data_IF_119838646869
#
_entry.id   IF_119838646869
#
_cell.length_a   1.000
_cell.length_b   1.000
_cell.length_c   1.000
_cell.angle_alpha   90.00
_cell.angle_beta   90.00
_cell.angle_gamma   90.00
#
_symmetry.space_group_name_H-M   'P 1'
#
loop_
_entity.id
_entity.type
_entity.pdbx_description
1 polymer ?
#
# COMPACT_ATOMS: atom_id res chain seq x y z
N UNK A 1 4.45 4.84 -24.85
CA UNK A 1 4.65 4.29 -23.91
C UNK A 1 5.91 4.84 -23.56
N UNK A 2 5.98 5.13 -22.56
CA UNK A 2 7.08 5.95 -21.21
C UNK A 2 8.00 5.44 -21.48
N UNK A 3 8.93 6.37 -20.83
CA UNK A 3 10.54 5.83 -21.04
C UNK A 3 10.69 5.17 -19.56
N UNK A 4 10.09 5.11 -19.01
CA UNK A 4 9.74 4.56 -17.56
C UNK A 4 8.48 4.07 -17.56
N UNK A 5 8.31 3.04 -16.12
CA UNK A 5 7.35 1.98 -15.69
C UNK A 5 6.64 2.79 -14.34
N UNK A 6 5.18 2.86 -14.53
CA UNK A 6 4.84 3.11 -13.14
C UNK A 6 4.18 2.16 -12.23
N UNK A 7 4.47 2.10 -10.82
CA UNK A 7 4.30 0.70 -10.03
C UNK A 7 2.88 0.99 -9.24
N UNK A 8 2.04 0.88 -9.43
CA UNK A 8 0.95 0.40 -9.03
C UNK A 8 0.24 -1.18 -8.76
N UNK A 9 -0.64 -0.79 -7.49
CA UNK A 9 -1.39 -2.37 -6.83
C UNK A 9 -2.68 -1.32 -6.95
N UNK A 10 -3.53 -2.37 -7.09
CA UNK A 10 -4.83 -1.98 -6.87
C UNK A 10 -5.52 -1.81 -5.47
N UNK A 11 -3.88 -2.87 -4.68
CA UNK A 11 -4.56 -2.83 -3.53
C UNK A 11 -4.05 -1.12 -2.83
N UNK A 12 -3.54 -0.29 -3.22
CA UNK A 12 -3.45 0.86 -2.70
C UNK A 12 -4.26 1.91 -2.50
N UNK A 13 -5.57 1.37 -3.14
CA UNK A 13 -6.71 1.51 -2.45
C UNK A 13 -7.29 0.78 -1.18
N UNK A 14 -7.09 1.40 0.22
CA UNK A 14 -7.16 0.78 1.25
C UNK A 14 -8.67 0.66 1.77
N UNK A 15 -9.99 1.65 0.99
CA UNK A 15 -10.81 1.70 0.96
C UNK A 15 -11.05 2.21 2.46
N UNK A 16 -10.72 2.67 3.15
CA UNK A 16 -10.97 3.64 4.58
C UNK A 16 -12.32 4.39 5.21
N UNK A 17 -12.88 4.53 3.31
CA UNK A 17 -14.19 5.14 3.88
C UNK A 17 -14.11 6.77 4.32
N UNK A 18 -14.58 7.34 4.99
CA UNK A 18 -14.05 8.81 5.35
C UNK A 18 -12.70 8.95 5.80
N UNK A 19 -12.11 8.52 5.77
CA UNK A 19 -10.28 8.66 6.51
C UNK A 19 -9.90 9.71 5.93
N UNK A 20 -9.37 10.51 6.29
CA UNK A 20 -8.28 11.99 6.23
C UNK A 20 -7.10 11.29 5.48
N UNK A 21 -6.62 10.21 5.18
CA UNK A 21 -5.88 9.76 4.33
C UNK A 21 -6.54 9.30 3.13
N UNK A 22 -6.46 10.22 2.43
CA UNK A 22 -7.75 9.61 1.11
C UNK A 22 -6.86 8.27 -0.16
N UNK A 23 -6.97 7.22 0.50
CA UNK A 23 -6.34 6.34 -0.32
C UNK A 23 -6.77 6.10 -1.81
N UNK A 24 -7.99 6.13 -1.72
CA UNK A 24 -8.40 5.88 -3.41
C UNK A 24 -7.70 7.20 -4.28
N UNK A 25 -6.89 7.98 -3.80
CA UNK A 25 -6.20 8.70 -5.05
C UNK A 25 -5.79 7.96 -5.88
N UNK A 26 -4.52 6.74 -5.80
CA UNK A 26 -3.97 5.71 -5.97
C UNK A 26 -4.77 5.27 -7.07
N UNK A 27 -5.99 4.85 -6.90
CA UNK A 27 -6.53 4.35 -8.43
C UNK A 27 -7.29 5.03 -9.07
N UNK A 28 -7.11 6.77 -8.44
CA UNK A 28 -8.39 7.78 -9.24
C UNK A 28 -7.41 8.35 -9.78
N UNK A 29 -5.62 8.19 -10.03
CA UNK A 29 -4.76 8.88 -10.40
C UNK A 29 -4.29 7.74 -11.79
N UNK A 30 -4.11 6.40 -11.51
CA UNK A 30 -3.96 5.19 -12.62
C UNK A 30 -4.92 5.39 -13.25
N UNK A 31 -5.60 5.61 -13.02
CA UNK A 31 -7.15 5.24 -14.20
C UNK A 31 -7.31 6.92 -14.38
N UNK A 32 -7.02 7.97 -14.20
CA UNK A 32 -7.09 9.12 -15.34
C UNK A 32 -5.75 8.89 -16.12
N UNK A 33 -4.81 8.80 -15.85
CA UNK A 33 -3.29 8.64 -16.82
C UNK A 33 -3.56 7.89 -18.20
N UNK A 34 -4.77 6.64 -17.77
CA UNK A 34 -5.13 5.97 -18.68
C UNK A 34 -5.82 6.80 -19.68
N UNK A 35 -6.87 7.17 -19.24
CA UNK A 35 -8.16 8.14 -19.68
C UNK A 35 -7.49 8.89 -20.20
N UNK A 36 -6.88 9.82 -20.02
CA UNK A 36 -6.27 10.71 -20.82
C UNK A 36 -5.51 10.44 -21.95
N UNK A 37 -4.76 9.17 -22.18
CA UNK A 37 -4.14 8.84 -22.57
C UNK A 37 -2.53 8.90 -22.28
N UNK A 38 -2.15 9.36 -21.17
CA UNK A 38 -0.47 9.99 -20.86
C UNK A 38 0.44 8.31 -20.75
N UNK A 39 -0.42 7.60 -19.95
CA UNK A 39 0.04 5.89 -19.90
C UNK A 39 -0.71 5.41 -20.62
N UNK A 40 -0.19 4.06 -21.22
CA UNK A 40 -0.58 2.59 -21.64
C UNK A 40 -0.93 1.92 -20.51
N UNK A 41 -2.12 0.58 -20.63
CA UNK A 41 -1.73 -0.45 -19.50
C UNK A 41 -0.04 -1.51 -19.49
N UNK A 42 0.40 -1.37 -20.33
CA UNK A 42 1.64 -1.79 -20.58
C UNK A 42 2.61 -0.98 -19.94
N UNK A 43 2.83 0.67 -19.93
CA UNK A 43 3.25 1.14 -18.80
C UNK A 43 3.16 0.87 -17.48
N UNK A 44 2.11 0.41 -16.93
CA UNK A 44 2.09 -0.25 -15.87
C UNK A 44 3.23 -1.66 -15.40
N UNK A 45 3.44 -1.67 -14.24
CA UNK A 45 4.11 -3.21 -13.33
C UNK A 45 3.35 -2.55 -11.86
N UNK A 46 2.55 -3.85 -11.91
CA UNK A 46 2.58 -4.59 -10.12
C UNK A 46 3.77 -5.28 -9.58
N UNK A 47 3.87 -4.27 -8.52
CA UNK A 47 4.80 -5.10 -7.94
C UNK A 47 4.78 -5.60 -6.93
N UNK A 48 5.60 -6.90 -6.80
CA UNK A 48 5.78 -7.99 -5.22
C UNK A 48 5.70 -7.28 -4.10
N UNK A 49 4.82 -7.90 -3.12
CA UNK A 49 5.50 -7.64 -1.40
C UNK A 49 6.73 -7.85 -1.28
N UNK A 50 7.38 -6.73 -0.29
CA UNK A 50 8.45 -7.05 0.62
C UNK A 50 8.57 -8.45 1.46
N UNK A 51 9.98 -9.07 1.22
CA UNK A 51 10.28 -10.03 1.82
C UNK A 51 10.41 -9.82 3.63
N UNK A 52 10.29 -10.36 4.30
CA UNK A 52 10.55 -10.08 5.44
C UNK A 52 11.84 -9.88 6.15
N UNK A 53 13.05 -10.23 5.03
CA UNK A 53 14.16 -9.95 5.22
C UNK A 53 14.40 -8.64 5.24
N UNK A 54 13.56 -7.85 3.67
CA UNK A 54 13.71 -6.69 3.66
C UNK A 54 12.99 -5.96 4.36
N UNK A 55 12.27 -6.06 5.57
CA UNK A 55 11.53 -5.08 6.33
C UNK A 55 12.55 -5.34 7.47
N UNK A 56 12.72 -6.64 7.83
CA UNK A 56 13.51 -6.53 8.89
C UNK A 56 15.13 -5.40 9.39
N UNK A 57 15.53 -5.41 8.12
CA UNK A 57 16.52 -4.43 7.86
C UNK A 57 16.21 -2.88 8.12
N UNK A 58 15.09 -2.80 9.04
CA UNK A 58 14.60 -0.82 9.21
C UNK A 58 13.67 -1.51 10.33
N UNK A 59 12.65 -2.71 10.22
CA UNK A 59 11.94 -2.92 11.51
C UNK A 59 12.41 -4.21 12.82
N UNK A 60 11.91 -3.92 13.83
CA UNK A 60 12.16 -4.92 15.05
C UNK A 60 11.52 -6.46 14.66
N UNK A 61 11.66 -7.25 14.59
CA UNK A 61 11.46 -8.77 14.75
C UNK A 61 9.68 -8.39 15.39
N UNK A 62 9.80 -7.95 16.92
CA UNK A 62 8.53 -8.24 17.34
C UNK A 62 7.52 -7.23 16.72
N UNK A 63 7.44 -6.13 16.39
CA UNK A 63 7.17 -5.24 15.37
C UNK A 63 6.30 -6.04 14.57
N UNK A 64 6.86 -7.00 13.70
CA UNK A 64 6.70 -7.13 12.57
C UNK A 64 5.58 -8.90 12.73
N UNK A 65 6.30 -9.30 13.82
CA UNK A 65 5.47 -10.23 14.33
C UNK A 65 4.13 -10.22 14.92
N UNK A 66 3.76 -9.02 15.57
CA UNK A 66 2.98 -8.23 15.78
C UNK A 66 1.88 -7.91 14.96
N UNK A 67 2.37 -7.23 14.15
CA UNK A 67 1.61 -6.83 12.60
C UNK A 67 0.71 -7.65 11.98
N UNK A 68 1.58 -9.48 11.63
CA UNK A 68 1.37 -10.19 10.98
C UNK A 68 0.31 -10.97 12.04
N UNK A 69 -0.04 -11.30 13.01
CA UNK A 69 -0.36 -11.77 14.09
C UNK A 69 -1.49 -11.22 14.32
N UNK A 70 -1.56 -9.50 14.15
CA UNK A 70 -2.90 -9.12 14.69
C UNK A 70 -2.78 -8.42 16.26
N UNK A 71 -1.65 -8.90 16.74
CA UNK A 71 -1.87 -8.65 18.34
C UNK A 71 -0.52 -7.57 19.01
N UNK A 72 -0.80 -6.33 17.91
CA UNK A 72 -0.94 -5.16 18.65
C UNK A 72 -1.48 -4.62 19.52
N UNK A 73 -0.95 -3.85 20.35
CA UNK A 73 -1.65 -3.10 21.68
C UNK A 73 -2.68 -2.02 21.22
N UNK A 74 -3.33 -1.51 21.35
CA UNK A 74 -4.37 -0.55 21.22
C UNK A 74 -3.32 1.19 20.90
N UNK A 75 -2.54 1.17 22.16
CA UNK A 75 -1.34 2.21 21.68
C UNK A 75 -0.89 1.93 20.33
N UNK A 76 -0.45 0.58 20.13
CA UNK A 76 0.39 0.61 18.70
C UNK A 76 -0.24 0.56 17.17
N UNK A 77 -1.55 0.10 17.85
CA UNK A 77 -2.60 0.47 16.54
C UNK A 77 -2.72 1.92 16.18
N UNK A 78 -2.63 3.02 17.02
CA UNK A 78 -2.61 4.02 17.50
C UNK A 78 -1.91 4.80 16.82
N UNK A 79 -0.77 3.98 16.68
CA UNK A 79 0.55 4.53 15.95
C UNK A 79 0.78 4.81 14.20
N UNK A 80 -0.20 3.70 13.79
CA UNK A 80 -0.64 3.50 12.41
C UNK A 80 -0.94 3.96 11.59
N UNK A 81 -1.59 5.24 11.99
CA UNK A 81 -2.66 6.17 12.04
C UNK A 81 -3.76 5.77 11.18
N UNK A 82 -3.33 4.76 10.41
CA UNK A 82 -5.08 4.07 9.76
C UNK A 82 -5.26 3.14 10.81
N UNK A 83 -6.34 2.39 10.01
CA UNK A 83 -6.96 1.52 10.97
C UNK A 83 -6.31 -0.41 11.03
N UNK A 84 -6.06 -0.67 11.81
CA UNK A 84 -5.59 -1.71 11.50
C UNK A 84 -6.51 -3.08 10.85
N UNK A 85 -5.80 -3.84 9.80
CA UNK A 85 -6.39 -5.31 9.29
C UNK A 85 -5.65 -5.97 9.07
N UNK A 86 -5.84 -7.78 9.39
CA UNK A 86 -5.65 -8.67 8.42
C UNK A 86 -5.04 -8.52 6.99
N UNK A 87 -5.89 -7.62 6.11
CA UNK A 87 -5.50 -7.71 4.35
C UNK A 87 -4.56 -6.60 3.93
N UNK A 88 -4.19 -5.81 5.31
CA UNK A 88 -2.91 -4.68 5.14
C UNK A 88 -1.83 -5.53 4.88
N UNK A 89 -1.47 -6.40 5.96
CA UNK A 89 -0.11 -7.35 5.41
C UNK A 89 0.29 -8.16 4.64
#
# INVERSE_FOLDING_TARGET
MLPFKLVYHPKYDLNLGPHVFPSQKFRLIARQLIDEKIAAPEDFLEPEPASDDDILRVHTHDWVTKLKEGTLTLAEEMQLEIPYSPEMV
#
